data_IF_270014876320
#
_entry.id   IF_270014876320
#
_cell.length_a   1.000
_cell.length_b   1.000
_cell.length_c   1.000
_cell.angle_alpha   90.00
_cell.angle_beta   90.00
_cell.angle_gamma   90.00
#
_symmetry.space_group_name_H-M   'P 1'
#
loop_
_entity.id
_entity.type
_entity.pdbx_description
1 polymer ?
#
# COMPACT_ATOMS: atom_id res chain seq x y z
N UNK A 1 16.33 -0.58 16.65
CA UNK A 1 15.78 -0.71 15.27
C UNK A 1 13.86 -1.18 15.32
N UNK A 2 13.22 -0.62 14.86
CA UNK A 2 11.74 -1.11 14.73
C UNK A 2 11.56 -2.03 13.41
N UNK A 3 11.23 -3.12 13.54
CA UNK A 3 10.90 -3.96 12.99
C UNK A 3 10.33 -3.50 11.08
N UNK A 4 11.40 -3.46 10.05
CA UNK A 4 10.54 -2.99 9.16
C UNK A 4 9.72 -4.04 8.20
N UNK A 5 8.61 -3.75 7.43
CA UNK A 5 7.17 -3.80 7.47
C UNK A 5 6.69 -4.02 6.18
N UNK A 6 6.12 -4.91 5.20
CA UNK A 6 6.06 -5.11 3.59
C UNK A 6 4.31 -5.14 3.94
N UNK A 7 3.47 -4.30 4.09
CA UNK A 7 2.23 -4.48 3.72
C UNK A 7 1.82 -4.63 2.57
N UNK A 8 1.03 -6.23 2.14
CA UNK A 8 0.82 -6.75 0.99
C UNK A 8 -1.14 -6.47 0.86
N UNK A 9 -1.24 -5.08 0.24
CA UNK A 9 -3.33 -5.25 -0.14
C UNK A 9 -3.00 -6.65 -1.19
N UNK A 10 -3.88 -6.84 -0.65
CA UNK A 10 -4.29 -8.08 -2.02
C UNK A 10 -4.95 -8.68 -2.47
N UNK A 11 -5.43 -9.05 -3.69
CA UNK A 11 -7.34 -9.72 -3.94
C UNK A 11 -7.22 -9.41 -5.14
N UNK A 12 -8.55 -9.65 -5.75
CA UNK A 12 -8.81 -10.09 -7.42
C UNK A 12 -8.77 -8.91 -8.10
N UNK A 13 -8.37 -9.00 -9.47
CA UNK A 13 -8.56 -7.96 -10.41
C UNK A 13 -9.39 -6.98 -10.61
N UNK A 14 -10.06 -5.83 -10.15
CA UNK A 14 -10.80 -4.69 -10.20
C UNK A 14 -11.45 -4.60 -9.01
N UNK A 15 -10.62 -5.34 -8.09
CA UNK A 15 -11.45 -5.43 -6.38
C UNK A 15 -10.95 -3.45 -5.84
N UNK A 16 -10.35 -2.95 -6.17
CA UNK A 16 -10.31 -1.22 -5.78
C UNK A 16 -8.96 -0.67 -4.90
N UNK A 17 -8.08 -1.94 -5.34
CA UNK A 17 -6.73 -1.87 -4.50
C UNK A 17 -5.81 -0.96 -4.64
N UNK A 18 -5.90 -0.33 -6.20
CA UNK A 18 -4.78 0.95 -6.47
C UNK A 18 -5.39 1.83 -6.31
N UNK A 19 -7.16 2.71 -6.19
CA UNK A 19 -7.25 3.26 -5.55
C UNK A 19 -7.42 3.41 -3.53
N UNK A 20 -7.39 2.66 -3.51
CA UNK A 20 -7.23 2.41 -1.80
C UNK A 20 -6.04 2.71 -1.81
N UNK A 21 -5.08 2.14 -2.39
CA UNK A 21 -3.40 2.75 -2.13
C UNK A 21 -3.00 3.92 -2.08
N UNK A 22 -3.55 4.65 -3.17
CA UNK A 22 -3.62 5.94 -3.76
C UNK A 22 -4.56 6.71 -2.49
N UNK A 23 -5.88 6.43 -2.30
CA UNK A 23 -6.35 7.11 -0.82
C UNK A 23 -5.17 7.42 0.17
N UNK A 24 -4.83 6.11 0.76
CA UNK A 24 -3.98 5.70 1.53
C UNK A 24 -2.71 6.72 1.85
N UNK A 25 -2.06 6.86 0.46
CA UNK A 25 -1.42 7.94 0.19
C UNK A 25 -1.64 9.08 0.46
N UNK A 26 -2.58 9.51 0.02
CA UNK A 26 -3.14 11.06 0.01
C UNK A 26 -3.36 11.47 1.77
N UNK A 27 -3.64 10.48 2.65
CA UNK A 27 -4.13 10.06 3.45
C UNK A 27 -2.87 10.56 4.97
N UNK A 28 -1.70 10.04 3.88
CA UNK A 28 -0.28 10.00 5.15
C UNK A 28 0.39 11.45 4.31
N UNK A 29 -0.08 11.73 3.58
CA UNK A 29 0.41 13.27 3.10
C UNK A 29 -0.13 14.28 4.15
N UNK A 30 -1.57 13.89 4.47
CA UNK A 30 -2.32 14.81 5.53
C UNK A 30 -1.84 14.76 6.97
N UNK A 31 -1.61 13.38 7.30
CA UNK A 31 -0.97 13.45 8.93
C UNK A 31 -0.15 13.51 8.90
N UNK A 32 1.40 13.59 7.87
CA UNK A 32 2.71 13.56 7.91
C UNK A 32 3.31 14.59 7.44
N UNK A 33 3.05 15.82 6.60
CA UNK A 33 3.47 15.94 5.58
C UNK A 33 2.92 17.35 5.44
N UNK A 34 1.65 17.09 5.32
CA UNK A 34 0.89 19.00 4.82
C UNK A 34 -0.90 18.84 5.35
N UNK A 35 -0.28 19.01 6.65
CA UNK A 35 -2.09 18.97 7.49
C UNK A 35 -3.23 19.78 6.43
N UNK A 36 -2.79 20.50 5.71
CA UNK A 36 -3.72 21.58 4.96
C UNK A 36 -3.73 20.72 3.71
N UNK A 37 -3.14 19.17 3.09
CA UNK A 37 -3.51 19.28 2.04
C UNK A 37 -4.54 18.35 1.80
N UNK A 38 -5.56 18.99 0.86
CA UNK A 38 -6.48 18.41 0.17
C UNK A 38 -6.30 17.39 -1.31
N UNK A 39 -7.61 16.42 -1.31
CA UNK A 39 -7.28 15.70 -2.39
C UNK A 39 -8.80 15.22 -2.82
N UNK A 40 -9.50 15.50 -4.31
CA UNK A 40 -10.71 15.01 -4.68
C UNK A 40 -10.64 13.89 -5.29
N UNK A 41 -11.69 13.04 -4.88
CA UNK A 41 -12.13 11.81 -5.55
C UNK A 41 -12.66 12.13 -7.36
N UNK A 42 -12.67 11.30 -8.02
CA UNK A 42 -11.72 10.34 -8.23
C UNK A 42 -10.26 10.65 -8.32
N UNK A 43 -9.25 9.97 -7.56
CA UNK A 43 -7.80 10.12 -7.97
C UNK A 43 -7.29 9.65 -9.23
N UNK A 44 -6.26 10.48 -9.92
CA UNK A 44 -5.79 10.22 -11.28
C UNK A 44 -5.77 8.91 -11.61
N UNK A 45 -5.77 8.49 -12.85
CA UNK A 45 -5.52 6.83 -13.18
C UNK A 45 -4.48 6.75 -13.22
N UNK A 46 -3.99 5.16 -13.11
CA UNK A 46 -3.06 5.01 -13.25
C UNK A 46 -1.72 4.29 -12.01
N UNK A 47 -0.68 3.95 -11.89
CA UNK A 47 0.25 3.03 -11.49
C UNK A 47 0.84 4.37 -10.17
N UNK A 48 1.32 3.99 -8.88
CA UNK A 48 1.91 4.46 -7.97
C UNK A 48 3.52 4.30 -7.73
N UNK A 49 4.20 5.12 -7.53
CA UNK A 49 5.42 4.65 -6.63
C UNK A 49 5.92 5.63 -6.46
N UNK A 50 6.16 5.92 -5.17
CA UNK A 50 6.27 7.10 -4.43
C UNK A 50 6.96 6.87 -2.87
N UNK A 51 7.75 6.94 -2.40
CA UNK A 51 8.40 7.24 -0.99
C UNK A 51 7.90 8.64 -0.23
N UNK A 52 7.69 8.56 0.76
CA UNK A 52 7.41 9.37 1.79
C UNK A 52 8.34 9.36 3.06
N UNK A 53 8.42 10.39 3.53
CA UNK A 53 9.05 10.63 4.97
C UNK A 53 7.50 10.69 6.12
N UNK A 54 7.37 9.94 7.09
CA UNK A 54 6.69 9.75 7.91
C UNK A 54 7.30 9.87 9.32
N UNK A 55 6.86 10.81 10.13
CA UNK A 55 7.68 10.48 11.07
C UNK A 55 8.98 10.24 11.38
N UNK A 56 10.09 10.72 10.56
CA UNK A 56 11.47 9.84 10.08
C UNK A 56 11.21 8.68 9.91
N UNK A 57 10.31 8.39 9.68
CA UNK A 57 10.67 6.77 8.83
C UNK A 57 10.56 7.08 7.18
N UNK A 58 10.96 6.02 6.58
CA UNK A 58 10.52 5.82 5.15
C UNK A 58 9.48 5.18 4.45
N UNK A 59 8.39 5.37 3.95
CA UNK A 59 6.98 5.03 3.73
C UNK A 59 6.96 4.83 2.07
N UNK A 60 7.31 3.32 1.78
CA UNK A 60 7.06 3.41 0.01
C UNK A 60 5.79 2.66 -0.20
N UNK A 61 5.41 3.47 -1.31
CA UNK A 61 4.20 3.14 -1.46
C UNK A 61 3.96 2.87 -3.17
N UNK A 62 3.54 1.71 -3.51
CA UNK A 62 3.48 1.00 -4.99
C UNK A 62 2.51 0.14 -5.60
N UNK A 63 1.68 0.60 -6.33
CA UNK A 63 0.62 -0.07 -7.13
C UNK A 63 1.60 -0.74 -7.98
N UNK A 64 0.63 -1.81 -7.69
CA UNK A 64 1.27 -3.14 -8.77
C UNK A 64 -0.04 -3.53 -9.71
N UNK A 65 -0.44 -2.66 -10.44
CA UNK A 65 -1.48 -3.00 -11.60
C UNK A 65 -0.90 -4.81 -12.18
N UNK A 66 -2.25 -4.06 -13.17
CA UNK A 66 -2.31 -5.58 -14.00
C UNK A 66 -1.42 -5.81 -15.24
N UNK A 67 -0.46 -4.89 -15.00
CA UNK A 67 0.37 -5.07 -16.71
C UNK A 67 1.76 -5.21 -16.13
N UNK A 68 2.31 -5.62 -14.89
CA UNK A 68 3.47 -5.42 -14.34
C UNK A 68 4.26 -6.62 -15.43
N UNK A 69 4.82 -7.22 -15.91
CA UNK A 69 5.96 -7.88 -16.46
C UNK A 69 6.96 -8.28 -15.46
N UNK A 70 7.81 -9.54 -15.10
CA UNK A 70 7.87 -10.00 -14.23
C UNK A 70 9.80 -9.40 -13.64
N UNK A 71 9.50 -8.89 -15.04
CA UNK A 71 10.93 -7.81 -14.67
C UNK A 71 10.67 -6.48 -13.84
N UNK A 72 9.44 -6.20 -14.57
CA UNK A 72 9.34 -4.45 -13.96
C UNK A 72 8.93 -4.57 -12.22
N UNK A 73 8.20 -5.65 -11.62
CA UNK A 73 8.28 -5.61 -10.39
C UNK A 73 9.43 -5.93 -9.74
N UNK A 74 10.30 -6.64 -10.10
CA UNK A 74 11.82 -6.85 -9.35
C UNK A 74 12.76 -5.38 -9.67
N UNK A 75 12.36 -4.58 -10.21
CA UNK A 75 12.82 -3.36 -10.58
C UNK A 75 12.08 -2.40 -9.95
N UNK A 76 10.92 -2.26 -9.17
CA UNK A 76 10.15 -1.28 -8.77
C UNK A 76 9.88 -2.13 -6.93
N UNK A 77 10.24 -2.94 -6.74
CA UNK A 77 10.39 -3.52 -5.47
C UNK A 77 12.13 -3.56 -5.08
N UNK A 78 12.89 -3.74 -5.98
CA UNK A 78 14.56 -3.77 -5.42
C UNK A 78 14.41 -2.37 -5.20
N UNK A 79 14.12 -1.48 -5.72
CA UNK A 79 14.29 0.06 -5.20
C UNK A 79 13.82 0.56 -4.37
N UNK A 80 12.63 -0.03 -3.74
CA UNK A 80 11.80 0.35 -2.19
C UNK A 80 12.62 0.12 -0.89
N UNK A 81 12.89 -1.30 -1.37
CA UNK A 81 13.45 -2.05 -0.29
C UNK A 81 14.70 -1.87 0.23
N UNK A 82 15.78 -1.70 0.01
CA UNK A 82 16.98 -0.99 0.33
C UNK A 82 16.70 0.51 1.20
N UNK A 83 15.67 1.32 0.92
CA UNK A 83 15.49 2.36 1.26
C UNK A 83 14.24 2.51 2.28
N UNK A 84 13.42 1.79 2.85
CA UNK A 84 12.07 2.03 3.24
C UNK A 84 12.42 1.21 4.17
N UNK A 85 11.50 1.87 5.44
CA UNK A 85 10.93 1.38 6.96
C UNK A 85 9.82 0.10 6.68
N UNK A 86 8.98 0.90 5.74
CA UNK A 86 7.70 0.19 5.75
C UNK A 86 7.42 0.45 4.19
N UNK A 87 6.35 -0.45 3.67
CA UNK A 87 6.00 -0.81 2.33
C UNK A 87 4.76 -1.00 1.96
N UNK A 88 4.04 -0.51 1.40
CA UNK A 88 2.71 -0.78 1.21
C UNK A 88 2.11 -0.77 -0.49
N UNK A 89 1.90 -2.55 -0.83
CA UNK A 89 1.85 -2.30 -1.92
C UNK A 89 0.58 -3.41 -2.43
N UNK A 90 -0.08 -2.79 -3.40
CA UNK A 90 -1.46 -3.89 -4.18
C UNK A 90 -0.70 -5.21 -4.50
N UNK A 91 -1.33 -5.90 -5.06
CA UNK A 91 -0.85 -7.40 -5.56
C UNK A 91 -2.41 -8.16 -5.78
N UNK A 92 -2.04 -8.82 -6.72
CA UNK A 92 -2.81 -9.46 -7.35
C UNK A 92 -2.58 -11.06 -7.02
N UNK A 93 -4.19 -11.76 -6.49
CA UNK A 93 -3.96 -13.26 -6.01
C UNK A 93 -3.41 -14.06 -6.95
N UNK A 94 -3.66 -13.97 -8.21
CA UNK A 94 -3.14 -14.97 -9.13
C UNK A 94 -1.91 -14.90 -9.49
N UNK A 95 -1.19 -13.93 -9.47
CA UNK A 95 0.32 -13.43 -10.14
C UNK A 95 1.36 -14.29 -9.03
N UNK A 96 2.70 -14.29 -9.63
CA UNK A 96 4.26 -14.65 -9.12
C UNK A 96 4.36 -13.78 -8.02
N UNK A 97 3.74 -12.42 -8.61
CA UNK A 97 3.41 -11.24 -7.14
C UNK A 97 3.63 -11.51 -5.92
N UNK A 98 2.69 -12.19 -5.34
CA UNK A 98 2.54 -12.23 -4.11
C UNK A 98 3.39 -13.46 -3.42
N UNK A 99 4.30 -14.44 -3.81
CA UNK A 99 4.90 -15.34 -3.80
C UNK A 99 6.32 -14.09 -4.03
N UNK A 100 6.51 -13.52 -4.94
CA UNK A 100 7.66 -12.19 -4.75
C UNK A 100 7.86 -11.16 -3.75
N UNK A 101 6.87 -11.19 -3.11
CA UNK A 101 6.56 -10.30 -2.26
C UNK A 101 7.33 -10.91 -0.78
N UNK A 102 6.48 -12.27 -0.79
CA UNK A 102 7.37 -12.88 0.70
C UNK A 102 8.56 -13.41 0.14
N UNK A 103 9.24 -14.03 -1.06
CA UNK A 103 11.03 -14.22 -1.15
C UNK A 103 11.62 -13.01 -0.49
N UNK A 104 10.98 -11.74 -1.32
CA UNK A 104 11.86 -10.68 -0.82
C UNK A 104 11.70 -9.82 0.61
N UNK A 105 10.54 -10.35 1.57
CA UNK A 105 10.33 -9.77 2.94
C UNK A 105 11.23 -10.57 3.92
N UNK A 106 11.34 -12.36 3.43
CA UNK A 106 12.53 -12.92 3.85
C UNK A 106 14.15 -12.66 3.61
N UNK A 107 13.95 -12.18 2.20
CA UNK A 107 15.22 -12.20 2.11
C UNK A 107 16.11 -10.71 2.91
N UNK A 108 15.48 -9.55 3.29
CA UNK A 108 15.58 -8.84 3.76
C UNK A 108 14.98 -8.62 4.67
N UNK A 109 14.24 -9.95 5.75
CA UNK A 109 13.90 -9.79 7.04
C UNK A 109 13.20 -8.59 7.56
N UNK A 110 12.41 -8.35 6.54
CA UNK A 110 10.65 -7.63 6.75
C UNK A 110 9.78 -9.02 7.23
N UNK A 111 8.89 -7.73 7.91
CA UNK A 111 7.63 -8.85 8.51
C UNK A 111 7.12 -8.32 7.59
N UNK A 112 5.96 -9.03 6.95
CA UNK A 112 4.86 -9.28 6.15
C UNK A 112 3.69 -9.36 6.51
N UNK A 113 2.52 -8.34 6.23
CA UNK A 113 1.47 -8.38 6.88
C UNK A 113 0.44 -8.47 5.41
N UNK A 114 -0.15 -9.78 5.34
CA UNK A 114 -0.74 -9.93 4.06
C UNK A 114 -2.68 -9.28 4.66
N UNK A 115 -3.20 -8.07 3.78
CA UNK A 115 -4.93 -7.33 4.09
C UNK A 115 -5.25 -7.54 2.73
N UNK A 116 -6.44 -7.23 3.10
CA UNK A 116 -7.40 -6.91 2.24
C UNK A 116 -8.47 -5.69 2.14
N UNK A 117 -8.91 -5.02 1.24
CA UNK A 117 -9.93 -4.39 0.87
C UNK A 117 -11.29 -4.74 1.22
N UNK A 118 -11.84 -4.21 1.73
CA UNK A 118 -13.48 -4.56 1.91
C UNK A 118 -14.02 -4.32 0.28
N UNK A 119 -15.16 -4.99 0.67
CA UNK A 119 -15.70 -5.39 -0.44
C UNK A 119 -17.08 -5.56 -0.79
N UNK A 120 -18.23 -4.98 -1.12
CA UNK A 120 -19.76 -4.92 -1.25
C UNK A 120 -20.22 -4.30 -2.29
N UNK A 121 -20.88 -5.77 -3.19
CA UNK A 121 -21.94 -5.29 -4.85
C UNK A 121 -23.19 -4.86 -4.53
N UNK A 122 -24.00 -4.35 -3.28
CA UNK A 122 -25.33 -4.53 -3.03
C UNK A 122 -25.27 -3.07 -2.25
N UNK A 123 -26.18 -2.73 -2.33
CA UNK A 123 -26.98 -0.82 -1.46
C UNK A 123 -26.81 -1.48 0.01
N UNK A 124 -26.61 -0.61 0.30
CA UNK A 124 -25.92 0.88 0.41
C UNK A 124 -24.08 1.15 -0.03
N UNK A 125 -24.00 -0.01 -0.39
CA UNK A 125 -22.32 0.20 -0.15
C UNK A 125 -21.82 0.56 -1.45
N UNK A 126 -20.85 1.56 -1.69
CA UNK A 126 -20.59 2.03 -2.56
C UNK A 126 -18.95 1.75 -2.63
N UNK A 127 -18.42 1.10 -3.34
CA UNK A 127 -17.27 1.02 -3.78
C UNK A 127 -16.30 2.60 -3.26
N UNK A 128 -16.48 3.32 -3.67
CA UNK A 128 -15.56 4.61 -3.73
C UNK A 128 -15.73 4.44 -1.67
N UNK A 129 -16.74 4.46 -1.07
CA UNK A 129 -17.14 4.13 0.37
C UNK A 129 -15.94 3.60 0.91
N UNK A 130 -16.19 2.21 0.54
CA UNK A 130 -15.76 0.95 0.45
C UNK A 130 -13.92 1.17 0.34
N UNK A 131 -13.53 2.03 -0.67
CA UNK A 131 -12.07 1.69 -0.52
C UNK A 131 -11.52 3.03 -0.07
N UNK A 132 -12.30 3.90 0.22
CA UNK A 132 -12.33 4.96 1.82
C UNK A 132 -11.91 4.37 3.43
N UNK A 133 -12.64 3.18 3.49
CA UNK A 133 -13.03 2.97 4.99
C UNK A 133 -11.59 1.81 5.21
N UNK A 134 -11.38 1.56 4.03
CA UNK A 134 -10.54 0.69 3.19
C UNK A 134 -8.70 1.15 3.80
N UNK A 135 -8.58 2.21 3.10
CA UNK A 135 -7.69 3.20 2.99
C UNK A 135 -7.39 4.11 4.54
N UNK A 136 -8.48 4.25 5.49
CA UNK A 136 -8.17 4.54 6.53
C UNK A 136 -7.96 3.66 7.26
N UNK A 137 -8.07 2.43 7.62
CA UNK A 137 -7.90 1.17 8.63
C UNK A 137 -6.41 0.91 7.92
N UNK A 138 -5.97 0.82 6.60
CA UNK A 138 -4.43 0.94 6.00
C UNK A 138 -3.69 1.93 6.74
N UNK A 139 -4.20 3.47 6.94
CA UNK A 139 -3.55 4.37 7.28
C UNK A 139 -3.10 3.94 9.33
N UNK A 140 -4.19 3.56 9.58
CA UNK A 140 -4.27 3.18 10.91
C UNK A 140 -3.42 2.34 11.56
N UNK A 141 -3.30 0.87 10.75
CA UNK A 141 -2.40 0.24 10.75
C UNK A 141 -0.84 0.64 10.25
N UNK A 142 -0.37 1.37 9.55
CA UNK A 142 0.96 1.91 9.29
C UNK A 142 1.24 3.25 10.62
N UNK A 143 0.80 3.98 11.15
CA UNK A 143 -0.15 4.65 12.01
C UNK A 143 0.78 4.09 13.48
N UNK A 144 -0.02 2.48 13.54
CA UNK A 144 0.57 1.63 15.21
C UNK A 144 2.12 1.38 14.76
N UNK A 145 2.25 0.89 13.54
CA UNK A 145 3.73 0.41 12.80
C UNK A 145 4.68 1.61 13.16
N UNK A 146 4.70 2.96 12.71
CA UNK A 146 5.44 3.78 13.31
C UNK A 146 5.39 4.26 14.55
N UNK A 147 4.26 4.42 14.89
CA UNK A 147 4.71 4.05 16.42
C UNK A 147 4.84 3.22 17.14
N UNK A 148 5.45 2.36 16.80
CA UNK A 148 5.96 0.97 17.47
C UNK A 148 4.71 0.12 18.66
N UNK A 149 3.44 0.43 18.59
CA UNK A 149 2.58 -0.48 18.98
C UNK A 149 2.04 -1.69 18.81
N UNK A 150 2.45 -1.93 17.78
CA UNK A 150 2.76 -2.92 17.09
C UNK A 150 4.26 -3.36 16.20
#
# INVERSE_FOLDING_TARGET
MQQKTIIQLWGTAGSGKTETIKIAKEELIINYINPSHSYALPLPKGEINVTLTCNGLKVGIESMGDYLRYGDLNNRLNTLIPYCDIILCASRVRNDVAKRIEELANTHNYRLLKVTNYRGSEPPFSRSDLNQLSAKHIVDLINQIISGAI
#
